data_IF_000531135715
#
_entry.id   IF_000531135715
#
_cell.length_a   1.000
_cell.length_b   1.000
_cell.length_c   1.000
_cell.angle_alpha   90.00
_cell.angle_beta   90.00
_cell.angle_gamma   90.00
#
_symmetry.space_group_name_H-M   'P 1'
#
loop_
_entity.id
_entity.type
_entity.pdbx_description
1 polymer ?
#
# COMPACT_ATOMS: atom_id res chain seq x y z
N UNK A 1 -12.90 -4.24 -19.61
CA UNK A 1 -12.10 -4.00 -18.56
C UNK A 1 -10.75 -4.75 -19.28
N UNK A 2 -9.57 -4.11 -19.84
CA UNK A 2 -8.29 -4.85 -20.15
C UNK A 2 -7.52 -5.56 -19.09
N UNK A 3 -6.90 -6.88 -19.13
CA UNK A 3 -6.38 -7.55 -18.55
C UNK A 3 -4.56 -7.03 -18.24
N UNK A 4 -4.20 -6.20 -18.77
CA UNK A 4 -3.10 -4.72 -18.71
C UNK A 4 -3.68 -3.77 -17.84
N UNK A 5 -4.60 -3.41 -17.61
CA UNK A 5 -4.81 -2.35 -16.58
C UNK A 5 -4.90 -2.76 -15.08
N UNK A 6 -5.38 -4.16 -15.08
CA UNK A 6 -5.21 -4.47 -13.67
C UNK A 6 -4.09 -4.73 -12.83
N UNK A 7 -3.20 -5.86 -13.51
CA UNK A 7 -1.72 -5.37 -13.15
C UNK A 7 -1.13 -3.94 -13.19
N UNK A 8 -1.14 -2.80 -14.03
CA UNK A 8 -0.90 -1.77 -13.63
C UNK A 8 -1.52 -1.06 -12.29
N UNK A 9 -2.69 -0.84 -12.26
CA UNK A 9 -3.34 -0.73 -10.87
C UNK A 9 -2.57 -1.42 -9.59
N UNK A 10 -2.32 -2.82 -9.66
CA UNK A 10 -2.06 -3.37 -8.74
C UNK A 10 -0.87 -3.60 -8.39
N UNK A 11 0.08 -2.87 -9.35
CA UNK A 11 1.31 -2.19 -9.26
C UNK A 11 1.70 -1.16 -8.71
N UNK A 12 0.77 -0.31 -9.16
CA UNK A 12 0.64 1.26 -7.96
C UNK A 12 0.18 1.19 -6.91
N UNK A 13 -0.97 0.48 -6.56
CA UNK A 13 -1.63 0.58 -5.47
C UNK A 13 -0.46 -0.26 -3.95
N UNK A 14 0.18 -1.36 -4.92
CA UNK A 14 1.66 -2.23 -4.08
C UNK A 14 3.17 -1.44 -3.12
N UNK A 15 3.49 -0.76 -4.81
CA UNK A 15 3.80 0.54 -4.68
C UNK A 15 3.63 1.78 -3.52
N UNK A 16 2.40 2.22 -3.95
CA UNK A 16 2.25 3.40 -2.81
C UNK A 16 1.92 2.53 -0.81
N UNK A 17 1.14 1.33 -0.93
CA UNK A 17 1.54 0.88 0.15
C UNK A 17 2.78 0.19 1.13
N UNK A 18 3.93 0.00 0.16
CA UNK A 18 5.19 -0.33 0.03
C UNK A 18 5.48 1.10 1.23
N UNK A 19 5.76 2.01 0.43
CA UNK A 19 6.34 3.58 0.65
C UNK A 19 5.66 3.97 2.05
N UNK A 20 4.19 3.85 2.09
CA UNK A 20 3.20 4.10 3.58
C UNK A 20 4.39 3.23 4.52
N UNK A 21 3.98 2.00 4.28
CA UNK A 21 4.84 1.12 5.29
C UNK A 21 6.13 1.61 6.15
N UNK A 22 7.22 1.89 5.33
CA UNK A 22 8.52 2.76 4.97
C UNK A 22 8.38 4.13 5.88
N UNK A 23 7.57 5.25 5.94
CA UNK A 23 7.29 6.40 6.58
C UNK A 23 6.63 5.57 7.94
N UNK A 24 6.20 4.94 8.23
CA UNK A 24 5.36 4.71 9.42
C UNK A 24 6.35 3.82 10.11
N UNK A 25 7.08 2.78 9.45
CA UNK A 25 8.00 2.50 10.46
C UNK A 25 8.95 3.31 11.14
N UNK A 26 9.35 4.18 9.97
CA UNK A 26 10.56 5.38 10.47
C UNK A 26 10.05 6.49 12.09
N UNK A 27 8.66 6.49 11.48
CA UNK A 27 8.41 7.57 12.87
C UNK A 27 7.78 6.65 14.02
N UNK A 28 7.37 5.38 14.08
CA UNK A 28 7.26 4.73 14.53
C UNK A 28 7.99 4.33 16.50
N UNK A 29 8.97 5.18 15.82
CA UNK A 29 10.09 5.68 17.48
C UNK A 29 10.42 3.75 18.04
N UNK A 30 10.40 2.49 17.33
CA UNK A 30 10.48 1.35 18.47
C UNK A 30 8.97 1.07 18.43
N UNK A 31 7.79 1.60 18.67
CA UNK A 31 6.42 0.98 18.48
C UNK A 31 6.03 0.11 17.39
N UNK A 32 5.18 -0.69 17.79
CA UNK A 32 4.80 -1.88 17.31
C UNK A 32 3.22 -1.05 16.55
N UNK A 33 3.53 -0.98 15.05
CA UNK A 33 2.34 -0.25 14.40
C UNK A 33 2.24 -1.36 13.15
N UNK A 34 0.48 -1.56 13.39
CA UNK A 34 0.41 -2.25 12.02
C UNK A 34 -0.43 -1.18 11.04
N UNK A 35 -0.24 -1.94 9.60
CA UNK A 35 -0.61 -0.83 8.57
C UNK A 35 -1.59 -1.38 7.83
N UNK A 36 -2.78 -1.54 8.02
CA UNK A 36 -3.86 -2.21 6.76
C UNK A 36 -3.95 -0.98 5.57
N UNK A 37 -3.94 -1.93 4.66
CA UNK A 37 -4.45 -0.94 3.69
C UNK A 37 -5.76 -1.93 2.43
N UNK A 38 -6.80 -0.98 2.97
CA UNK A 38 -7.79 -1.43 2.26
C UNK A 38 -8.44 -1.09 0.91
N UNK A 39 -8.52 -1.48 -0.43
CA UNK A 39 -9.19 -1.27 -1.75
C UNK A 39 -10.44 -0.87 -1.07
N UNK A 40 -11.15 0.39 -1.71
CA UNK A 40 -12.72 0.91 -1.42
C UNK A 40 -13.43 0.90 -2.76
N UNK A 41 -13.16 0.19 -3.54
CA UNK A 41 -13.70 -0.21 -4.94
C UNK A 41 -14.74 -0.77 -4.39
N UNK A 42 -16.08 -0.35 -4.04
CA UNK A 42 -17.24 -0.48 -4.16
C UNK A 42 -18.22 -0.95 -5.60
#
# INVERSE_FOLDING_TARGET
MNPEDLGRVIGRAGRTAKALRTLVAALADGKRVRVDVVDTDF
#
